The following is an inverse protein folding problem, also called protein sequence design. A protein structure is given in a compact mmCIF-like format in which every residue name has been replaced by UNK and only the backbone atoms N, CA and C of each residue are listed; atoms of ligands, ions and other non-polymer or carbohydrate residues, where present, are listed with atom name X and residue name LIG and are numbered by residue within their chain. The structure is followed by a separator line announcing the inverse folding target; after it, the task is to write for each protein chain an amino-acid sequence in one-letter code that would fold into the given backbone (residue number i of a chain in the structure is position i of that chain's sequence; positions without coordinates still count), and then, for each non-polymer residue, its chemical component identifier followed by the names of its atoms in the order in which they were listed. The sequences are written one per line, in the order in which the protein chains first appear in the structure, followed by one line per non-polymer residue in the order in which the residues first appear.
data_IF_971978684902
#
_entry.id   IF_971978684902
#
_cell.length_a   1.000
_cell.length_b   1.000
_cell.length_c   1.000
_cell.angle_alpha   90.00
_cell.angle_beta   90.00
_cell.angle_gamma   90.00
#
_symmetry.space_group_name_H-M   'P 1'
#
loop_
_entity.id
_entity.type
_entity.pdbx_description
1 polymer ?
#
# COMPACT_ATOMS: atom_id res chain seq x y z
N UNK A 1 3.36 -1.32 10.49
CA UNK A 1 1.91 -0.65 10.78
C UNK A 1 0.87 -2.29 10.09
N UNK A 2 -0.27 -2.33 10.84
CA UNK A 2 -1.41 -2.54 10.73
C UNK A 2 -2.24 -1.94 8.80
N UNK A 3 -3.13 -3.11 8.96
CA UNK A 3 -3.99 -2.71 7.33
C UNK A 3 -4.97 -1.95 7.47
N UNK A 4 -5.40 -1.11 8.96
CA UNK A 4 -5.63 -0.14 9.09
C UNK A 4 -4.84 1.19 9.04
N UNK A 5 -3.56 1.00 9.76
CA UNK A 5 -3.05 1.92 9.85
C UNK A 5 -2.36 2.65 8.62
N UNK A 6 -2.28 1.63 7.41
CA UNK A 6 -1.62 1.66 6.31
C UNK A 6 -2.83 2.24 5.45
N UNK A 7 -4.14 1.38 5.75
CA UNK A 7 -4.94 2.26 5.00
C UNK A 7 -5.72 4.00 5.34
N UNK A 8 -5.16 3.97 6.87
CA UNK A 8 -5.18 5.90 7.01
C UNK A 8 -4.41 6.82 5.94
N UNK A 9 -3.01 5.89 6.44
CA UNK A 9 -1.71 6.74 6.12
C UNK A 9 -2.03 6.95 4.36
N UNK A 10 -2.14 6.07 3.89
CA UNK A 10 -2.37 5.69 2.28
C UNK A 10 -3.53 6.82 1.60
N UNK A 11 -4.46 6.93 2.64
CA UNK A 11 -5.77 7.20 1.58
C UNK A 11 -6.63 5.90 1.04
N UNK A 12 -6.55 4.86 1.22
CA UNK A 12 -6.65 4.07 0.53
C UNK A 12 -7.75 3.07 0.97
N UNK A 13 -8.89 2.09 -0.24
CA UNK A 13 -9.95 1.64 0.70
C UNK A 13 -9.53 -0.27 1.11
N UNK A 14 -10.37 -0.57 1.63
CA UNK A 14 -10.25 -1.47 2.13
C UNK A 14 -9.87 -3.09 1.53
N UNK A 15 -10.60 -3.00 0.34
CA UNK A 15 -10.92 -3.58 -0.51
C UNK A 15 -9.60 -3.57 -1.75
N UNK A 16 -9.49 -2.55 -1.69
CA UNK A 16 -7.57 -2.10 -2.72
C UNK A 16 -6.50 -2.63 -2.44
N UNK A 17 -7.08 -2.05 -0.56
CA UNK A 17 -5.41 -2.85 0.12
C UNK A 17 -5.13 -4.55 0.06
N UNK A 18 -6.50 -5.23 0.34
CA UNK A 18 -6.59 -6.41 -0.04
C UNK A 18 -6.25 -7.33 -1.14
N UNK A 19 -6.56 -6.66 -2.41
CA UNK A 19 -6.12 -7.07 -3.26
C UNK A 19 -4.68 -6.68 -3.87
N UNK A 20 -4.04 -5.59 -3.40
CA UNK A 20 -3.28 -5.24 -3.56
C UNK A 20 -1.82 -6.61 -2.92
N UNK A 21 -2.07 -7.02 -1.86
CA UNK A 21 -1.71 -8.20 -0.92
C UNK A 21 -1.80 -9.20 -1.84
N UNK A 22 -3.57 -9.93 -2.38
CA UNK A 22 -3.44 -10.54 -3.30
C UNK A 22 -2.33 -11.04 -4.28
N UNK A 23 -2.59 -9.45 -5.24
CA UNK A 23 -1.50 -9.38 -6.72
C UNK A 23 -0.41 -9.59 -6.19
N UNK A 24 0.04 -9.63 -4.48
CA UNK A 24 1.63 -9.56 -4.34
C UNK A 24 2.50 -8.36 -4.49
N UNK A 25 1.60 -7.04 -4.70
CA UNK A 25 1.72 -5.78 -5.03
C UNK A 25 2.30 -4.98 -3.64
N UNK A 26 1.49 -5.30 -2.72
CA UNK A 26 1.46 -5.29 -1.41
C UNK A 26 2.46 -6.54 -0.38
N UNK A 27 3.61 -6.06 -0.24
CA UNK A 27 4.10 -7.20 0.98
C UNK A 27 3.33 -6.95 2.38
N UNK A 28 2.82 -8.15 2.54
CA UNK A 28 2.05 -7.91 3.99
C UNK A 28 2.79 -9.71 4.54
N UNK A 29 2.56 -9.21 5.92
CA UNK A 29 3.30 -10.32 6.85
C UNK A 29 1.94 -10.96 8.16
N UNK A 30 2.17 -12.39 8.31
CA UNK A 30 1.20 -12.47 8.91
C UNK A 30 2.11 -12.67 10.63
N UNK A 31 1.47 -12.07 11.41
CA UNK A 31 1.80 -11.90 13.15
C UNK A 31 0.88 -12.19 13.50
N UNK A 32 0.91 -13.90 13.99
CA UNK A 32 -0.21 -14.30 14.52
C UNK A 32 -1.88 -14.26 13.76
N UNK A 33 -2.85 -13.67 14.81
CA UNK A 33 -3.82 -13.17 14.27
C UNK A 33 -4.02 -11.90 13.87
N UNK A 34 -2.98 -11.40 13.58
CA UNK A 34 -2.83 -9.94 12.83
C UNK A 34 -2.29 -10.16 11.67
N UNK A 35 -2.22 -9.12 10.34
CA UNK A 35 -1.69 -8.88 9.45
C UNK A 35 -0.74 -7.75 9.47
N UNK A 36 0.56 -7.54 9.10
CA UNK A 36 1.10 -6.59 9.02
C UNK A 36 1.49 -6.02 7.87
N UNK A 37 1.86 -5.22 7.48
CA UNK A 37 2.90 -4.40 6.76
C UNK A 37 3.85 -3.52 7.06
N UNK A 38 5.10 -4.25 6.36
CA UNK A 38 6.81 -3.90 6.73
C UNK A 38 6.45 -2.19 6.48
N UNK A 39 6.92 -1.30 7.11
CA UNK A 39 7.20 0.06 6.81
C UNK A 39 8.26 0.36 5.51
N UNK A 40 9.15 -0.55 5.03
CA UNK A 40 9.68 -0.70 3.61
C UNK A 40 8.83 -0.93 2.68
N UNK A 41 8.21 -2.51 3.07
CA UNK A 41 7.31 -2.77 2.02
C UNK A 41 6.68 -1.43 1.34
N UNK A 42 5.77 -1.08 2.59
CA UNK A 42 4.81 0.23 2.35
C UNK A 42 5.24 1.12 1.28
N UNK A 43 6.56 1.73 1.77
CA UNK A 43 7.35 2.71 0.91
C UNK A 43 7.59 2.16 -0.35
N UNK A 44 8.62 1.09 -0.70
CA UNK A 44 8.06 0.39 -2.06
C UNK A 44 7.23 -0.02 -3.33
N UNK A 45 6.12 0.20 -2.40
CA UNK A 45 4.72 0.33 -2.84
C UNK A 45 4.31 1.17 -3.45
N UNK A 46 4.45 2.64 -2.86
CA UNK A 46 4.53 3.99 -2.94
C UNK A 46 5.47 4.85 -4.43
N UNK A 47 6.74 3.78 -3.90
CA UNK A 47 7.52 4.36 -4.97
C UNK A 47 7.34 3.86 -6.21
N UNK A 48 7.25 2.75 -6.19
CA UNK A 48 6.49 1.51 -7.55
C UNK A 48 5.73 2.15 -7.88
N UNK A 49 4.54 3.20 -7.74
CA UNK A 49 3.54 3.87 -8.48
C UNK A 49 3.59 5.04 -9.29
N UNK A 50 2.94 4.62 -10.73
CA UNK A 50 3.48 5.92 -11.44
C UNK A 50 3.65 7.15 -10.74
N UNK A 51 4.11 8.08 -11.30
CA UNK A 51 4.65 9.50 -10.93
C UNK A 51 3.61 10.44 -12.09
N UNK A 52 2.58 11.04 -11.56
CA UNK A 52 1.79 11.80 -11.98
C UNK A 52 2.18 13.29 -12.49
N UNK A 53 2.73 12.95 -14.43
CA UNK A 53 3.84 14.19 -14.74
C UNK A 53 2.33 14.99 -14.93
N UNK A 54 1.93 16.12 -14.62
CA UNK A 54 1.26 16.89 -14.40
C UNK A 54 1.43 17.35 -16.45
N UNK A 55 0.52 17.00 -16.75
CA UNK A 55 0.21 17.32 -18.73
C UNK A 55 0.60 18.79 -18.37
N UNK A 56 1.86 19.31 -19.04
CA UNK A 56 2.24 21.03 -19.05
C UNK A 56 0.83 21.51 -19.31
N UNK A 57 0.57 22.31 -18.06
CA UNK A 57 -0.24 23.71 -18.42
C UNK A 57 -0.26 24.41 -19.60
N UNK A 58 -1.22 24.76 -20.32
CA UNK A 58 -1.50 25.67 -21.56
C UNK A 58 -1.17 27.13 -20.67
#
# INVERSE_FOLDING_TARGET
MTINEFRECMSISRTRTYELIRSGELAAVKAGRRTLIRADAAQAWLDALPSVRPAGGR
#
